data_IF_751512315692
#
_entry.id   IF_751512315692
#
_cell.length_a   1.000
_cell.length_b   1.000
_cell.length_c   1.000
_cell.angle_alpha   90.00
_cell.angle_beta   90.00
_cell.angle_gamma   90.00
#
_symmetry.space_group_name_H-M   'P 1'
#
loop_
_entity.id
_entity.type
_entity.pdbx_description
1 polymer ?
#
# COMPACT_ATOMS: atom_id res chain seq x y z
N UNK A 1 20.07 6.58 -13.57
CA UNK A 1 18.90 6.17 -14.66
C UNK A 1 17.95 7.25 -14.14
N UNK A 2 17.28 8.26 -14.60
CA UNK A 2 16.22 9.22 -14.37
C UNK A 2 15.34 8.02 -14.52
N UNK A 3 14.39 8.37 -13.29
CA UNK A 3 12.49 7.69 -13.16
C UNK A 3 11.98 8.70 -13.98
N UNK A 4 11.41 8.18 -15.00
CA UNK A 4 10.22 9.01 -15.55
C UNK A 4 9.11 9.80 -14.00
N UNK A 5 9.02 11.27 -13.82
CA UNK A 5 8.48 11.69 -12.16
C UNK A 5 6.86 10.95 -12.92
N UNK A 6 6.25 11.01 -14.18
CA UNK A 6 5.57 10.40 -13.64
C UNK A 6 5.02 8.66 -13.89
N UNK A 7 5.58 8.29 -14.33
CA UNK A 7 5.70 6.36 -14.18
C UNK A 7 5.89 6.28 -13.06
N UNK A 8 5.01 6.04 -11.85
CA UNK A 8 5.46 5.17 -10.57
C UNK A 8 5.95 3.98 -10.17
N UNK A 9 5.03 3.24 -11.24
CA UNK A 9 5.31 1.62 -11.28
C UNK A 9 5.28 0.94 -12.48
N UNK A 10 5.58 -0.66 -12.59
CA UNK A 10 5.97 -1.05 -13.82
C UNK A 10 7.21 -1.50 -14.69
N UNK A 11 8.15 0.21 -14.75
CA UNK A 11 9.00 0.59 -15.30
C UNK A 11 10.47 0.11 -14.43
N UNK A 12 11.22 -0.35 -14.46
CA UNK A 12 12.11 -0.40 -13.86
C UNK A 12 14.34 -0.29 -14.53
N UNK A 13 14.77 -0.19 -14.17
CA UNK A 13 16.09 -0.39 -14.70
C UNK A 13 16.40 -1.63 -15.29
N UNK A 14 16.17 -2.97 -14.84
CA UNK A 14 16.23 -4.12 -15.77
C UNK A 14 15.54 -4.50 -16.64
N UNK A 15 14.12 -3.26 -17.06
CA UNK A 15 13.55 -3.35 -18.57
C UNK A 15 14.37 -3.11 -19.92
N UNK A 16 14.08 -4.27 -20.44
CA UNK A 16 15.44 -4.95 -21.72
C UNK A 16 16.29 -5.12 -20.77
N UNK A 17 16.97 -6.02 -20.11
CA UNK A 17 17.92 -6.22 -19.82
C UNK A 17 18.33 -7.87 -19.46
N UNK A 18 17.68 -8.40 -20.51
CA UNK A 18 17.21 -9.94 -20.46
C UNK A 18 18.51 -10.88 -19.46
N UNK A 19 19.71 -10.06 -20.04
CA UNK A 19 20.81 -10.93 -19.27
C UNK A 19 20.92 -10.75 -17.44
N UNK A 20 20.84 -9.60 -17.06
CA UNK A 20 20.45 -9.15 -15.67
C UNK A 20 19.36 -9.86 -14.66
N UNK A 21 18.14 -10.27 -15.61
CA UNK A 21 17.57 -10.69 -15.28
C UNK A 21 17.09 -12.15 -14.90
N UNK A 22 17.81 -13.24 -15.92
CA UNK A 22 18.47 -13.93 -15.74
C UNK A 22 19.00 -14.43 -14.81
N UNK A 23 20.19 -13.82 -14.36
CA UNK A 23 21.07 -13.85 -13.58
C UNK A 23 20.19 -13.59 -11.79
N UNK A 24 19.22 -12.70 -11.99
CA UNK A 24 18.80 -12.97 -11.17
C UNK A 24 17.24 -13.68 -10.23
N UNK A 25 17.14 -14.13 -11.81
CA UNK A 25 16.37 -15.33 -11.43
C UNK A 25 17.20 -17.11 -11.22
N UNK A 26 17.99 -16.89 -11.34
CA UNK A 26 19.06 -18.12 -10.75
C UNK A 26 19.63 -17.66 -9.62
N UNK A 27 19.17 -16.17 -8.37
CA UNK A 27 19.68 -16.09 -6.81
C UNK A 27 18.71 -16.83 -6.62
N UNK A 28 19.27 -17.01 -5.01
CA UNK A 28 18.21 -17.39 -4.01
C UNK A 28 17.43 -16.43 -3.22
N UNK A 29 18.30 -15.21 -3.24
CA UNK A 29 17.69 -13.93 -2.46
C UNK A 29 18.36 -12.79 -3.27
N UNK A 30 17.34 -11.60 -3.83
CA UNK A 30 17.42 -10.47 -4.25
C UNK A 30 17.40 -8.96 -3.25
N UNK A 31 17.96 -9.05 -3.15
CA UNK A 31 17.85 -7.03 -2.01
C UNK A 31 17.82 -6.29 -3.33
N UNK A 32 16.81 -5.45 -3.18
CA UNK A 32 16.09 -4.62 -4.40
C UNK A 32 16.43 -3.33 -3.62
N UNK A 33 17.14 -2.94 -4.08
CA UNK A 33 17.86 -1.46 -3.80
C UNK A 33 17.04 -0.74 -4.96
N UNK A 34 16.38 -0.96 -5.85
CA UNK A 34 15.88 0.01 -7.11
C UNK A 34 14.47 0.19 -7.52
N UNK A 35 13.57 -0.59 -6.24
CA UNK A 35 12.25 -0.87 -6.84
C UNK A 35 11.85 -1.49 -7.64
N UNK A 36 11.79 -3.01 -8.37
CA UNK A 36 11.23 -3.75 -8.75
C UNK A 36 10.35 -3.56 -8.76
N UNK A 37 9.46 -3.23 -7.93
CA UNK A 37 7.49 -3.51 -7.52
C UNK A 37 6.82 -3.12 -8.87
N UNK A 38 5.68 -3.88 -8.97
CA UNK A 38 5.11 -3.98 -9.72
C UNK A 38 5.72 -4.58 -11.28
N UNK A 39 6.86 -4.80 -11.89
CA UNK A 39 7.57 -4.85 -12.78
C UNK A 39 7.38 -6.35 -13.34
N UNK A 40 7.01 -6.94 -14.51
CA UNK A 40 7.21 -7.76 -15.35
C UNK A 40 8.61 -8.52 -14.41
N UNK A 41 9.75 -8.10 -14.44
CA UNK A 41 10.85 -8.70 -13.91
C UNK A 41 10.46 -8.92 -12.63
N UNK A 42 10.21 -8.62 -11.52
CA UNK A 42 9.84 -8.59 -10.39
C UNK A 42 9.03 -9.93 -10.34
N UNK A 43 8.02 -10.20 -11.24
CA UNK A 43 7.18 -11.55 -11.36
C UNK A 43 7.70 -12.61 -12.18
N UNK A 44 9.10 -12.50 -12.58
CA UNK A 44 9.69 -13.97 -13.40
C UNK A 44 10.71 -14.20 -12.73
N UNK A 45 11.36 -13.24 -11.47
CA UNK A 45 12.25 -13.68 -10.80
C UNK A 45 11.29 -14.67 -9.40
N UNK A 46 10.41 -14.05 -9.28
CA UNK A 46 9.51 -14.87 -7.88
C UNK A 46 8.91 -16.38 -8.51
N UNK A 47 8.34 -16.01 -10.00
CA UNK A 47 7.95 -17.64 -11.12
C UNK A 47 9.25 -18.33 -10.31
N UNK A 48 10.02 -18.34 -10.83
CA UNK A 48 11.66 -18.98 -10.77
C UNK A 48 12.03 -19.02 -9.56
N UNK A 49 11.09 -18.99 -8.41
CA UNK A 49 11.34 -19.36 -7.18
C UNK A 49 12.76 -18.52 -6.30
N UNK A 50 12.80 -17.39 -6.77
CA UNK A 50 13.82 -16.17 -6.08
C UNK A 50 13.03 -15.63 -5.16
N UNK A 51 13.72 -15.29 -3.95
CA UNK A 51 13.00 -14.20 -2.92
C UNK A 51 13.48 -13.25 -3.02
N UNK A 52 12.57 -12.45 -3.03
CA UNK A 52 13.14 -10.63 -3.21
C UNK A 52 12.66 -9.59 -1.71
N UNK A 53 14.06 -8.83 -1.53
CA UNK A 53 13.88 -8.09 0.39
C UNK A 53 13.58 -6.23 -0.45
N UNK A 54 12.63 -6.06 -0.24
CA UNK A 54 12.99 -4.38 -1.00
C UNK A 54 13.22 -3.37 -0.04
N UNK A 55 14.97 -3.18 -0.12
CA UNK A 55 16.04 -2.37 1.41
C UNK A 55 15.72 -0.78 0.74
N UNK A 56 15.12 0.00 0.92
CA UNK A 56 15.03 1.37 -0.40
C UNK A 56 14.84 2.72 1.39
N UNK A 57 14.85 1.86 2.18
CA UNK A 57 14.14 3.27 3.49
C UNK A 57 15.48 3.51 3.80
N UNK A 58 16.05 4.78 4.73
CA UNK A 58 16.78 5.05 5.62
C UNK A 58 17.47 4.41 6.65
N UNK A 59 18.97 4.46 6.92
CA UNK A 59 19.06 3.21 7.89
C UNK A 59 18.76 3.41 9.27
N UNK A 60 18.24 4.65 9.58
CA UNK A 60 17.85 5.22 10.52
C UNK A 60 15.96 4.25 11.21
N UNK A 61 15.46 3.83 9.59
CA UNK A 61 14.02 3.80 9.51
C UNK A 61 14.29 2.18 9.68
N UNK A 62 14.98 1.88 8.58
CA UNK A 62 15.72 0.29 8.67
C UNK A 62 16.06 -0.63 9.87
N UNK A 63 16.97 0.27 10.87
CA UNK A 63 17.20 -0.02 12.34
C UNK A 63 15.96 0.17 13.18
N UNK A 64 15.35 1.26 13.25
CA UNK A 64 14.14 0.92 14.08
C UNK A 64 12.68 0.35 13.99
N UNK A 65 12.53 -0.33 12.51
CA UNK A 65 11.91 -0.99 12.05
C UNK A 65 12.07 -2.59 11.50
N UNK A 66 13.29 -2.91 12.13
CA UNK A 66 14.04 -4.18 12.14
C UNK A 66 13.02 -5.31 12.24
N UNK A 67 12.14 -5.99 11.16
CA UNK A 67 11.32 -7.09 11.23
C UNK A 67 11.59 -8.47 12.35
N UNK A 68 10.75 -8.34 13.10
CA UNK A 68 10.78 -9.45 14.66
C UNK A 68 9.54 -10.44 13.90
N UNK A 69 10.00 -11.68 14.71
CA UNK A 69 9.46 -12.63 15.06
C UNK A 69 7.66 -12.87 15.32
N UNK A 70 7.41 -11.15 16.72
CA UNK A 70 6.80 -10.85 17.03
C UNK A 70 5.28 -9.63 15.96
N UNK A 71 6.53 -9.02 15.30
CA UNK A 71 5.78 -8.33 13.81
C UNK A 71 4.98 -9.79 12.97
N UNK A 72 5.78 -10.53 12.55
CA UNK A 72 5.55 -11.23 11.78
C UNK A 72 3.67 -12.28 12.36
N UNK A 73 3.89 -12.54 13.76
CA UNK A 73 3.01 -13.54 14.58
C UNK A 73 1.63 -12.47 14.33
N UNK A 74 1.79 -10.87 14.74
CA UNK A 74 0.75 -9.88 14.34
C UNK A 74 -0.17 -9.87 13.14
N UNK A 75 0.88 -10.18 12.23
CA UNK A 75 0.24 -9.59 10.68
C UNK A 75 -0.37 -11.31 10.12
N UNK A 76 0.16 -12.04 10.42
CA UNK A 76 -0.28 -13.48 10.22
C UNK A 76 -1.43 -13.82 11.32
N UNK A 77 -1.67 -13.20 12.34
CA UNK A 77 -2.81 -13.31 13.18
C UNK A 77 -4.07 -12.25 12.48
N UNK A 78 -3.65 -11.19 12.49
CA UNK A 78 -4.68 -10.03 11.91
C UNK A 78 -5.24 -10.98 10.45
N UNK A 79 -4.13 -11.65 9.26
CA UNK A 79 -4.04 -12.12 7.68
C UNK A 79 -5.67 -13.05 8.16
N UNK A 80 -5.51 -14.02 9.14
CA UNK A 80 -6.43 -15.03 9.17
C UNK A 80 -7.47 -14.85 9.31
N UNK A 81 -8.11 -13.81 10.07
CA UNK A 81 -9.23 -13.08 10.54
C UNK A 81 -9.62 -12.47 9.26
N UNK A 82 -8.46 -11.23 8.60
CA UNK A 82 -9.13 -10.96 7.05
C UNK A 82 -9.67 -11.74 6.08
N UNK A 83 -8.92 -12.88 5.67
CA UNK A 83 -8.70 -13.79 5.02
C UNK A 83 -10.61 -14.82 5.07
N UNK A 84 -10.97 -14.71 6.08
CA UNK A 84 -12.15 -15.46 6.35
C UNK A 84 -13.46 -14.27 6.30
N UNK A 85 -13.02 -12.72 6.19
CA UNK A 85 -14.14 -11.34 6.37
C UNK A 85 -14.57 -11.34 4.74
N UNK A 86 -15.90 -11.03 4.81
CA UNK A 86 -16.20 -10.86 3.68
C UNK A 86 -16.53 -9.25 3.09
N UNK A 87 -16.55 -8.76 4.15
CA UNK A 87 -16.75 -7.31 3.91
C UNK A 87 -15.48 -6.11 4.94
N UNK A 88 -14.87 -5.15 4.19
CA UNK A 88 -14.74 -4.50 5.55
C UNK A 88 -15.20 -3.29 5.12
N UNK A 89 -15.55 -2.10 6.48
CA UNK A 89 -16.13 -1.18 6.92
C UNK A 89 -15.34 -0.08 7.09
N UNK A 90 -14.97 1.16 6.31
CA UNK A 90 -14.40 2.17 7.11
C UNK A 90 -14.90 3.65 7.57
N UNK A 91 -14.88 3.86 8.33
CA UNK A 91 -15.32 5.34 9.11
C UNK A 91 -14.13 6.29 9.75
N UNK A 92 -14.84 7.64 9.64
CA UNK A 92 -13.66 8.78 10.50
C UNK A 92 -14.53 9.55 11.16
N UNK A 93 -14.43 10.33 11.94
CA UNK A 93 -15.06 11.57 12.86
C UNK A 93 -14.86 12.58 11.22
N UNK A 94 -13.75 13.05 10.69
CA UNK A 94 -13.64 14.04 9.14
C UNK A 94 -15.25 13.10 8.02
N UNK A 95 -15.70 12.44 8.48
CA UNK A 95 -16.91 11.68 7.35
C UNK A 95 -16.72 10.52 6.42
N UNK A 96 -15.42 10.01 6.78
CA UNK A 96 -15.36 8.84 5.49
C UNK A 96 -16.30 7.77 6.26
N UNK A 97 -17.35 7.35 5.22
CA UNK A 97 -17.87 5.86 5.24
C UNK A 97 -17.88 5.21 4.02
N UNK A 98 -17.49 4.26 3.71
CA UNK A 98 -16.82 3.59 2.65
C UNK A 98 -16.89 1.86 3.14
N UNK A 99 -17.46 1.02 2.21
CA UNK A 99 -17.52 0.00 2.40
C UNK A 99 -17.51 -0.64 0.60
N UNK A 100 -16.16 -2.17 1.10
CA UNK A 100 -15.51 -3.06 0.41
C UNK A 100 -16.14 -4.24 0.67
N UNK A 101 -16.47 -4.90 -0.42
CA UNK A 101 -16.45 -6.53 -0.65
C UNK A 101 -15.43 -7.53 -0.19
N UNK A 102 -15.07 -8.16 0.40
CA UNK A 102 -13.79 -9.18 -0.07
C UNK A 102 -13.87 -10.51 -0.30
N UNK A 103 -13.05 -10.85 -0.57
CA UNK A 103 -12.95 -12.58 -0.72
C UNK A 103 -12.36 -13.07 -2.03
N UNK A 104 -12.36 -12.06 -3.59
CA UNK A 104 -12.08 -12.40 -4.36
C UNK A 104 -10.60 -12.31 -4.74
N UNK A 105 -9.69 -11.85 -4.22
CA UNK A 105 -8.14 -11.55 -4.33
C UNK A 105 -7.42 -12.21 -2.73
N UNK A 106 -6.25 -12.42 -3.02
CA UNK A 106 -5.62 -13.12 -2.06
C UNK A 106 -5.21 -11.68 -0.66
N UNK A 107 -4.60 -12.01 0.21
CA UNK A 107 -4.01 -11.46 1.26
C UNK A 107 -2.62 -11.03 1.18
N UNK A 108 -2.62 -9.77 1.16
CA UNK A 108 -0.46 -9.52 1.59
C UNK A 108 0.28 -9.45 2.45
N UNK A 109 1.12 -9.95 2.82
CA UNK A 109 1.07 -10.10 4.43
C UNK A 109 2.98 -9.60 4.05
N UNK A 110 2.56 -8.50 4.83
CA UNK A 110 3.79 -7.79 4.59
C UNK A 110 4.26 -7.38 6.20
N UNK A 111 5.50 -8.83 6.54
CA UNK A 111 6.26 -8.75 7.90
C UNK A 111 7.55 -8.23 7.77
N UNK A 112 8.11 -8.28 6.46
CA UNK A 112 9.17 -8.41 6.44
C UNK A 112 10.90 -9.08 6.43
N UNK A 113 9.99 -10.60 5.92
CA UNK A 113 10.69 -11.65 6.05
C UNK A 113 10.35 -12.17 4.58
N UNK A 114 11.58 -12.75 3.94
CA UNK A 114 11.31 -13.48 2.57
C UNK A 114 12.08 -14.75 2.84
N UNK A 115 11.41 -16.10 3.41
CA UNK A 115 11.60 -16.58 4.17
C UNK A 115 11.36 -18.22 3.34
N UNK A 116 10.25 -17.81 2.09
CA UNK A 116 9.83 -18.77 1.62
C UNK A 116 10.18 -18.09 -0.35
N UNK A 117 10.32 -19.31 -0.78
CA UNK A 117 10.66 -19.17 -2.48
C UNK A 117 9.42 -18.44 -3.12
N UNK A 118 9.81 -17.53 -3.64
CA UNK A 118 8.63 -16.60 -4.33
C UNK A 118 8.07 -15.86 -4.01
N UNK A 119 9.04 -15.53 -2.76
CA UNK A 119 7.82 -14.34 -1.73
C UNK A 119 8.88 -12.72 -2.35
N UNK A 120 8.22 -12.10 -2.02
CA UNK A 120 8.49 -10.48 -1.86
C UNK A 120 7.54 -10.18 -0.54
N UNK A 121 8.84 -8.74 0.05
CA UNK A 121 8.27 -8.12 0.98
C UNK A 121 9.50 -7.23 1.29
N UNK A 122 9.32 -6.28 1.78
CA UNK A 122 9.69 -5.18 2.38
C UNK A 122 10.52 -5.07 3.47
N UNK A 123 11.69 -4.51 3.81
CA UNK A 123 11.98 -4.25 5.22
C UNK A 123 12.33 -2.66 5.05
N UNK A 124 12.10 -1.89 5.86
CA UNK A 124 10.91 -2.23 7.02
C UNK A 124 9.14 -2.57 6.18
N UNK A 125 8.76 -2.88 7.65
CA UNK A 125 7.55 -3.84 6.97
C UNK A 125 6.09 -3.87 8.93
N UNK A 126 5.49 -4.17 7.80
CA UNK A 126 4.43 -4.73 9.39
C UNK A 126 2.68 -3.60 8.88
N UNK A 127 2.42 -4.45 7.71
CA UNK A 127 0.76 -4.30 7.71
C UNK A 127 0.40 -5.36 6.73
N UNK A 128 -1.22 -5.46 6.67
CA UNK A 128 -1.50 -6.47 5.48
C UNK A 128 -2.41 -5.64 4.97
N UNK A 129 -3.14 -6.09 4.12
CA UNK A 129 -3.86 -5.33 2.46
C UNK A 129 -4.59 -6.49 1.68
N UNK A 130 -5.28 -6.37 1.53
CA UNK A 130 -6.26 -7.11 0.35
C UNK A 130 -6.90 -6.14 -0.88
N UNK A 131 -7.17 -6.92 -2.04
CA UNK A 131 -8.25 -6.03 -2.82
C UNK A 131 -9.39 -6.33 -2.45
N UNK A 132 -10.38 -4.76 -3.10
CA UNK A 132 -11.91 -5.34 -2.90
C UNK A 132 -11.97 -6.29 -4.15
N UNK A 133 -13.22 -6.27 -4.14
CA UNK A 133 -13.89 -7.37 -5.20
C UNK A 133 -14.23 -6.07 -6.31
N UNK A 134 -13.96 -7.20 -7.46
CA UNK A 134 -14.06 -5.75 -8.53
C UNK A 134 -15.79 -5.12 -8.33
N UNK A 135 -15.36 -3.62 -8.59
CA UNK A 135 -17.00 -3.27 -8.59
C UNK A 135 -17.43 -2.71 -7.50
N UNK A 136 -16.89 -3.12 -6.56
CA UNK A 136 -17.79 -3.50 -4.94
C UNK A 136 -17.36 -1.80 -4.24
N UNK A 137 -16.02 -1.05 -4.46
CA UNK A 137 -16.23 -0.06 -3.51
C UNK A 137 -16.74 0.65 -3.38
N UNK A 138 -17.55 1.24 -2.58
CA UNK A 138 -18.94 2.20 -2.18
C UNK A 138 -18.63 3.22 -1.34
N UNK A 139 -19.10 4.69 -1.33
CA UNK A 139 -19.24 5.48 -0.20
C UNK A 139 -18.16 6.63 -0.73
N UNK A 140 -17.70 7.06 0.51
CA UNK A 140 -16.71 8.43 0.32
C UNK A 140 -15.43 8.00 1.48
N UNK A 141 -14.44 8.30 1.02
CA UNK A 141 -12.98 8.99 2.03
C UNK A 141 -13.06 10.29 2.03
N UNK A 142 -13.04 10.88 3.11
CA UNK A 142 -12.45 12.15 3.67
C UNK A 142 -10.98 11.98 4.19
N UNK A 143 -10.14 12.46 3.43
CA UNK A 143 -8.80 12.42 3.90
C UNK A 143 -9.34 13.80 5.10
N UNK A 144 -8.00 13.57 5.87
CA UNK A 144 -8.12 14.97 7.16
C UNK A 144 -6.56 15.32 6.98
N UNK A 145 -6.78 16.90 7.75
CA UNK A 145 -5.31 17.64 8.04
C UNK A 145 -4.04 16.47 8.56
N UNK A 146 -3.38 16.03 7.93
CA UNK A 146 -2.37 15.35 8.35
C UNK A 146 -2.20 14.24 7.90
N UNK A 147 -3.48 13.72 7.07
CA UNK A 147 -3.41 12.31 6.51
C UNK A 147 -2.50 12.33 5.29
N UNK A 148 -1.59 11.52 4.29
CA UNK A 148 -0.50 11.36 3.51
C UNK A 148 -0.99 11.22 2.34
N UNK A 149 -0.41 11.53 1.44
CA UNK A 149 -0.22 11.29 -0.12
C UNK A 149 1.16 11.07 -0.62
N UNK A 150 0.99 9.16 -0.52
CA UNK A 150 2.01 9.20 -1.63
C UNK A 150 1.81 8.52 -3.36
N UNK A 151 2.77 8.87 -4.00
CA UNK A 151 3.78 9.69 -4.36
C UNK A 151 4.36 10.83 -3.59
N UNK A 152 3.37 11.96 -3.69
CA UNK A 152 3.96 12.74 -3.36
C UNK A 152 4.37 13.47 -2.28
N UNK A 153 4.56 12.57 -1.16
CA UNK A 153 5.45 12.32 0.00
C UNK A 153 4.91 13.56 1.10
N UNK A 154 3.58 13.95 0.95
CA UNK A 154 3.30 15.43 1.73
C UNK A 154 1.99 14.71 2.49
N UNK A 155 1.85 15.78 3.52
CA UNK A 155 0.96 15.82 4.58
C UNK A 155 0.53 16.47 4.03
N UNK A 156 -1.32 16.12 4.44
CA UNK A 156 -2.16 16.95 3.44
C UNK A 156 -2.60 17.93 4.62
N UNK A 157 -3.23 19.73 4.15
CA UNK A 157 -3.37 20.43 5.19
C UNK A 157 -4.87 20.72 5.10
N UNK A 158 -5.80 20.49 3.94
CA UNK A 158 -6.94 20.90 3.69
C UNK A 158 -7.64 19.19 3.43
N UNK A 159 -8.82 19.24 3.84
CA UNK A 159 -9.74 17.86 3.34
C UNK A 159 -10.12 17.76 1.90
N UNK A 160 -9.82 16.62 1.97
CA UNK A 160 -9.95 15.69 0.63
C UNK A 160 -11.22 14.78 0.47
N UNK A 161 -12.32 15.07 0.24
CA UNK A 161 -13.18 14.04 -0.25
C UNK A 161 -13.47 13.20 -1.37
N UNK A 162 -13.06 12.42 -1.44
CA UNK A 162 -13.24 10.99 -2.73
C UNK A 162 -14.38 10.43 -2.56
N UNK A 163 -15.08 10.40 -3.96
CA UNK A 163 -16.69 9.89 -3.55
C UNK A 163 -16.37 8.67 -4.69
N UNK A 164 -16.78 7.39 -3.66
CA UNK A 164 -16.10 6.18 -4.73
C UNK A 164 -17.47 5.85 -5.05
N UNK A 165 -17.51 4.87 -6.30
CA UNK A 165 -18.76 4.28 -6.73
C UNK A 165 -18.45 2.89 -7.87
N UNK A 166 -19.26 1.88 -7.50
CA UNK A 166 -18.58 0.63 -8.67
C UNK A 166 -17.01 0.57 -8.18
N UNK A 167 -16.19 0.73 -7.69
CA UNK A 167 -14.92 0.11 -7.36
C UNK A 167 -14.16 1.42 -8.33
N UNK A 168 -14.72 2.56 -8.35
CA UNK A 168 -13.80 3.49 -8.84
C UNK A 168 -14.03 4.93 -7.90
N UNK A 169 -13.10 5.79 -7.53
CA UNK A 169 -12.53 7.44 -7.21
C UNK A 169 -13.79 8.12 -8.60
N UNK A 170 -15.23 8.18 -8.50
CA UNK A 170 -15.96 9.18 -9.29
C UNK A 170 -15.71 10.38 -8.98
N UNK A 171 -15.40 11.07 -7.89
CA UNK A 171 -15.10 12.63 -7.98
C UNK A 171 -14.31 12.91 -6.68
N UNK A 172 -13.48 13.67 -7.05
CA UNK A 172 -12.37 14.10 -5.61
C UNK A 172 -12.97 15.86 -5.54
N UNK A 173 -13.10 16.23 -4.69
CA UNK A 173 -13.51 17.51 -4.26
C UNK A 173 -12.78 17.84 -2.58
N UNK A 174 -12.42 19.59 -2.88
CA UNK A 174 -11.73 19.96 -1.83
C UNK A 174 -11.19 21.15 -2.28
N UNK A 175 -9.87 21.53 -1.66
CA UNK A 175 -8.92 22.57 -1.99
C UNK A 175 -8.15 22.42 -3.23
N UNK A 176 -6.61 22.74 -3.14
CA UNK A 176 -5.53 23.05 -3.98
C UNK A 176 -4.76 21.47 -3.76
N UNK A 177 -5.35 20.60 -2.93
CA UNK A 177 -4.52 19.55 -2.61
C UNK A 177 -5.65 18.66 -3.27
N UNK A 178 -6.51 18.73 -3.47
CA UNK A 178 -7.51 17.94 -4.33
C UNK A 178 -7.65 17.76 -5.61
N UNK A 179 -7.25 19.53 -5.91
CA UNK A 179 -7.19 19.77 -7.54
C UNK A 179 -5.76 18.70 -7.81
N UNK A 180 -4.74 19.10 -7.29
CA UNK A 180 -3.57 18.85 -7.42
C UNK A 180 -3.33 16.82 -7.62
N UNK A 181 -4.04 16.07 -7.10
CA UNK A 181 -4.16 14.82 -6.29
C UNK A 181 -5.01 14.56 -8.21
N UNK A 182 -6.22 15.18 -8.12
CA UNK A 182 -7.21 15.02 -9.48
C UNK A 182 -6.13 15.33 -10.51
N UNK A 183 -5.79 16.42 -10.86
CA UNK A 183 -4.60 16.52 -12.05
C UNK A 183 -3.87 15.24 -12.17
N UNK A 184 -3.45 15.35 -11.49
CA UNK A 184 -1.73 14.07 -11.10
C UNK A 184 -2.51 12.78 -11.72
N UNK A 185 -3.61 11.82 -11.56
CA UNK A 185 -4.35 11.55 -11.67
C UNK A 185 -4.27 10.83 -13.29
N UNK A 186 -4.87 12.43 -13.68
CA UNK A 186 -6.04 12.54 -15.18
C UNK A 186 -4.63 12.63 -15.83
N UNK A 187 -3.67 13.34 -15.52
CA UNK A 187 -2.18 13.19 -16.44
C UNK A 187 -1.50 11.82 -17.16
N UNK A 188 -2.15 10.54 -16.53
CA UNK A 188 -2.04 9.42 -17.16
C UNK A 188 -3.15 8.94 -18.51
N UNK A 189 -3.79 10.02 -18.23
CA UNK A 189 -5.23 9.15 -19.52
C UNK A 189 -5.06 7.93 -19.36
N UNK A 190 -5.55 7.46 -18.55
CA UNK A 190 -5.68 5.96 -18.22
C UNK A 190 -7.07 6.38 -17.03
N UNK A 191 -8.08 5.52 -17.25
CA UNK A 191 -9.28 5.63 -16.34
C UNK A 191 -9.17 4.60 -15.31
N UNK A 192 -8.34 3.69 -15.40
CA UNK A 192 -7.86 2.30 -14.39
C UNK A 192 -6.87 3.54 -13.54
N UNK A 193 -6.36 4.37 -13.10
CA UNK A 193 -5.58 5.40 -12.29
C UNK A 193 -6.97 5.22 -11.12
N UNK A 194 -7.94 5.50 -11.02
CA UNK A 194 -9.23 6.03 -10.11
C UNK A 194 -9.78 4.63 -9.64
N UNK A 195 -8.63 3.76 -10.00
CA UNK A 195 -9.83 2.32 -9.50
C UNK A 195 -9.20 2.13 -8.14
N UNK A 196 -10.14 1.49 -6.93
CA UNK A 196 -9.57 1.10 -5.99
C UNK A 196 -8.81 -0.01 -5.90
N UNK A 197 -7.59 -0.10 -5.52
CA UNK A 197 -6.41 -1.27 -5.59
C UNK A 197 -6.52 -1.66 -4.20
N UNK A 198 -5.49 -2.17 -3.89
CA UNK A 198 -5.50 -2.43 -2.06
C UNK A 198 -6.11 -1.84 -0.96
N UNK A 199 -6.42 -2.01 0.12
CA UNK A 199 -7.03 -1.89 1.39
C UNK A 199 -6.56 -2.45 2.63
N UNK A 200 -6.26 -2.06 3.43
CA UNK A 200 -5.54 -2.28 4.61
C UNK A 200 -5.25 -1.74 5.39
N UNK A 201 -4.32 -2.28 6.68
CA UNK A 201 -4.61 -1.22 7.74
C UNK A 201 -2.56 -1.85 8.45
N UNK A 202 -2.04 -0.76 9.09
CA UNK A 202 -0.84 -0.58 9.67
C UNK A 202 -0.70 -2.10 10.92
N UNK A 203 0.63 -2.42 11.46
CA UNK A 203 0.24 -3.27 12.44
C UNK A 203 1.95 -3.27 13.47
N UNK A 204 2.81 -1.98 12.68
CA UNK A 204 3.78 -1.67 13.03
C UNK A 204 3.95 -0.73 14.21
N UNK A 205 4.07 -0.88 15.79
CA UNK A 205 4.09 0.15 16.64
C UNK A 205 5.49 1.11 16.74
N UNK A 206 6.45 0.45 16.02
CA UNK A 206 7.63 1.06 16.44
C UNK A 206 7.57 2.20 14.70
N UNK A 207 6.69 2.10 14.08
CA UNK A 207 6.73 3.32 12.83
C UNK A 207 5.83 4.65 13.60
N UNK A 208 6.56 5.29 12.99
CA UNK A 208 6.31 6.82 13.44
C UNK A 208 5.71 7.59 12.28
N UNK A 209 4.51 8.64 11.88
CA UNK A 209 3.93 9.06 11.49
C UNK A 209 4.24 10.37 11.01
N UNK A 210 4.77 10.62 11.60
CA UNK A 210 5.70 12.32 11.52
C UNK A 210 7.01 11.87 10.77
N UNK A 211 7.54 11.06 10.17
CA UNK A 211 9.27 10.40 9.51
C UNK A 211 8.77 11.73 8.35
N UNK A 212 7.73 11.31 7.60
CA UNK A 212 8.13 12.49 6.61
C UNK A 212 8.23 13.93 6.22
N UNK A 213 8.30 14.34 7.68
CA UNK A 213 9.21 15.17 7.95
C UNK A 213 10.35 15.74 7.91
N UNK A 214 11.02 14.57 8.23
CA UNK A 214 12.54 14.58 8.59
C UNK A 214 13.11 14.32 7.26
N UNK A 215 12.75 13.69 6.33
CA UNK A 215 13.55 12.67 5.65
C UNK A 215 13.18 13.75 3.96
N UNK A 216 13.82 13.93 3.20
CA UNK A 216 13.37 14.20 1.88
C UNK A 216 12.86 13.37 0.98
N UNK A 217 11.77 13.71 0.10
CA UNK A 217 10.75 12.89 -0.34
C UNK A 217 11.03 12.23 -1.10
N UNK A 218 12.84 12.31 -1.95
CA UNK A 218 13.64 11.29 -2.42
C UNK A 218 14.29 9.69 -1.82
N UNK A 219 14.41 10.36 -0.32
CA UNK A 219 15.47 9.26 0.42
C UNK A 219 14.54 8.75 1.18
N UNK A 220 12.72 8.25 1.14
CA UNK A 220 12.05 7.54 1.79
C UNK A 220 10.88 7.04 0.69
N UNK A 221 10.59 5.92 0.51
CA UNK A 221 9.24 5.65 0.15
C UNK A 221 8.14 5.68 1.23
N UNK A 222 7.98 5.94 1.99
CA UNK A 222 6.81 6.02 3.11
C UNK A 222 6.64 5.10 3.63
N UNK A 223 7.70 3.89 4.12
CA UNK A 223 7.16 2.70 4.89
C UNK A 223 6.68 3.02 6.07
N UNK A 224 6.44 4.07 6.72
CA UNK A 224 6.69 4.28 8.31
C UNK A 224 4.84 4.74 8.25
N UNK A 225 4.41 5.15 7.47
CA UNK A 225 2.86 5.83 7.38
C UNK A 225 2.09 4.48 6.53
N UNK A 226 2.78 3.84 6.00
CA UNK A 226 2.25 2.95 4.93
C UNK A 226 1.86 1.16 6.56
N UNK A 227 3.05 1.64 7.02
CA UNK A 227 3.04 0.43 8.00
C UNK A 227 2.79 0.86 9.84
N UNK A 228 2.11 2.08 9.85
CA UNK A 228 1.75 2.56 11.07
C UNK A 228 0.51 1.90 11.74
N UNK A 229 0.87 1.84 12.88
CA UNK A 229 -0.07 0.76 13.99
C UNK A 229 -1.08 1.24 13.65
N UNK A 230 -2.58 1.17 13.31
CA UNK A 230 -3.84 1.74 13.44
C UNK A 230 -3.68 2.61 12.36
N UNK A 231 -3.44 2.45 11.36
CA UNK A 231 -4.05 3.37 10.51
C UNK A 231 -5.08 2.64 9.54
N UNK A 232 -5.67 3.49 8.59
CA UNK A 232 -6.20 2.74 7.43
C UNK A 232 -5.25 2.79 6.33
N UNK A 233 -4.93 1.85 5.06
CA UNK A 233 -4.08 2.24 4.10
C UNK A 233 -5.11 1.76 2.86
N UNK A 234 -5.36 2.70 2.02
CA UNK A 234 -5.92 2.60 0.71
C UNK A 234 -4.99 3.02 -0.72
N UNK A 235 -5.96 2.78 -1.34
CA UNK A 235 -4.82 2.84 -2.84
C UNK A 235 -5.54 2.54 -4.18
N UNK A 236 -4.98 3.81 -5.04
CA UNK A 236 -5.97 3.41 -6.42
C UNK A 236 -4.43 2.71 -7.41
N UNK A 237 -5.16 2.13 -8.30
CA UNK A 237 -4.39 1.78 -9.20
C UNK A 237 -4.40 0.16 -10.06
N UNK A 238 -3.20 -0.07 -9.86
CA UNK A 238 -3.01 -1.58 -10.41
C UNK A 238 -3.83 -2.76 -9.63
N UNK A 239 -4.06 -3.44 -10.03
CA UNK A 239 -4.10 -5.01 -9.41
C UNK A 239 -3.80 -6.05 -9.78
N UNK A 240 -2.85 -6.29 -10.36
CA UNK A 240 -2.31 -7.23 -11.23
C UNK A 240 -1.68 -8.33 -10.67
N UNK A 241 -0.50 -7.26 -9.12
CA UNK A 241 -0.08 -8.76 -8.36
C UNK A 241 -0.98 -9.42 -7.57
N UNK A 242 -2.22 -8.94 -7.59
CA UNK A 242 -3.09 -9.95 -6.89
C UNK A 242 -3.81 -11.10 -8.05
N UNK A 243 -3.47 -10.91 -8.99
CA UNK A 243 -3.93 -11.54 -10.20
C UNK A 243 -4.67 -11.25 -10.92
N UNK A 244 -5.48 -10.17 -10.86
CA UNK A 244 -6.13 -9.09 -11.38
C UNK A 244 -5.62 -8.49 -12.87
N UNK A 245 -6.44 -8.08 -14.10
CA UNK A 245 -6.37 -7.99 -15.27
C UNK A 245 -5.73 -6.51 -15.26
N UNK A 246 -5.69 -5.56 -13.92
CA UNK A 246 -5.66 -4.14 -14.13
C UNK A 246 -4.34 -4.14 -13.98
N UNK A 247 -3.65 -3.13 -15.43
CA UNK A 247 -2.32 -3.06 -15.27
C UNK A 247 -1.83 -1.68 -15.79
N UNK A 248 -1.83 -0.51 -15.13
CA UNK A 248 -2.11 0.98 -15.19
C UNK A 248 -0.44 1.50 -14.30
N UNK A 249 0.51 2.61 -14.76
CA UNK A 249 1.13 3.38 -14.46
C UNK A 249 1.48 4.23 -13.05
N UNK A 250 0.13 4.29 -12.70
CA UNK A 250 -0.49 5.48 -11.49
C UNK A 250 -0.67 4.14 -10.28
N UNK A 251 -0.18 4.58 -9.04
CA UNK A 251 -0.43 3.76 -8.31
C UNK A 251 -0.06 4.88 -6.99
N UNK A 252 -1.35 5.27 -6.22
CA UNK A 252 -1.17 6.01 -5.24
C UNK A 252 -1.75 5.65 -4.12
N UNK A 253 -0.57 5.53 -2.90
CA UNK A 253 -0.81 4.81 -1.14
C UNK A 253 -1.47 6.33 -0.65
N UNK A 254 -2.31 6.10 0.00
CA UNK A 254 -3.19 7.32 1.20
C UNK A 254 -3.36 6.12 2.50
N UNK A 255 -2.00 6.76 3.27
CA UNK A 255 -2.19 6.23 4.40
C UNK A 255 -3.04 7.24 5.31
N UNK A 256 -4.09 6.97 6.30
CA UNK A 256 -5.24 7.86 6.88
C UNK A 256 -4.96 7.26 8.59
N UNK A 257 -4.74 8.59 9.03
CA UNK A 257 -4.89 8.36 10.47
C UNK A 257 -6.75 8.17 11.22
N UNK A 258 -7.05 8.07 12.62
CA UNK A 258 -8.19 7.96 13.28
C UNK A 258 -9.20 7.47 12.74
N UNK A 259 -9.30 6.64 11.68
CA UNK A 259 -10.21 5.56 10.93
C UNK A 259 -10.65 4.45 12.02
N UNK A 260 -11.88 4.13 11.74
CA UNK A 260 -12.51 2.74 12.55
C UNK A 260 -12.51 1.81 11.56
N UNK A 261 -11.76 0.50 10.99
CA UNK A 261 -12.00 -0.32 10.63
C UNK A 261 -12.62 -1.84 10.98
N UNK A 262 -13.73 -1.85 10.40
CA UNK A 262 -13.99 -3.14 10.75
C UNK A 262 -14.01 -4.31 9.53
N UNK A 263 -14.12 -5.62 9.61
CA UNK A 263 -13.99 -6.37 9.05
C UNK A 263 -15.26 -7.17 9.19
N UNK A 264 -16.33 -7.48 8.74
CA UNK A 264 -17.35 -8.10 9.25
C UNK A 264 -18.42 -7.24 10.42
N UNK A 265 -18.25 -8.05 11.78
CA UNK A 265 -18.72 -7.15 13.17
C UNK A 265 -17.40 -6.89 13.94
N UNK A 266 -16.39 -7.30 13.30
CA UNK A 266 -15.04 -7.33 13.92
C UNK A 266 -14.47 -5.72 13.61
N UNK A 267 -14.24 -5.40 14.67
CA UNK A 267 -13.60 -3.83 14.77
C UNK A 267 -12.16 -4.41 15.38
N UNK A 268 -11.52 -4.19 14.04
CA UNK A 268 -9.82 -4.22 14.03
C UNK A 268 -9.22 -2.75 14.06
N UNK A 269 -9.33 -1.73 13.93
CA UNK A 269 -9.29 -0.62 14.22
C UNK A 269 -10.22 0.59 15.04
N UNK A 270 -9.54 1.17 15.87
CA UNK A 270 -11.13 2.02 16.74
C UNK A 270 -10.16 3.41 16.59
N UNK A 271 -10.63 4.52 15.95
CA UNK A 271 -10.47 5.68 15.92
C UNK A 271 -8.84 5.67 15.71
N UNK A 272 -8.35 4.72 14.85
CA UNK A 272 -6.89 4.55 15.09
C UNK A 272 -5.89 4.31 16.05
N UNK A 273 -6.79 3.28 16.74
CA UNK A 273 -5.82 2.35 17.31
C UNK A 273 -6.26 0.65 17.30
N UNK A 274 -5.04 -0.15 17.13
CA UNK A 274 -5.35 -1.26 16.82
C UNK A 274 -6.36 -1.60 17.92
N UNK A 275 -7.20 -3.10 17.80
CA UNK A 275 -7.89 -3.27 19.09
C UNK A 275 -7.45 -4.88 19.04
N UNK A 276 -8.35 -5.84 20.14
CA UNK A 276 -8.28 -7.11 20.02
C UNK A 276 -6.74 -7.71 20.37
N UNK A 277 -6.47 -8.78 19.62
CA UNK A 277 -5.37 -9.38 19.88
C UNK A 277 -3.75 -8.89 19.49
N UNK A 278 -3.99 -8.09 18.68
CA UNK A 278 -2.42 -6.97 17.68
C UNK A 278 -2.43 -5.87 18.01
N UNK A 279 -3.30 -5.54 19.39
CA UNK A 279 -3.26 -4.10 19.87
C UNK A 279 -1.93 -3.53 20.75
#
# INVERSE_FOLDING_TARGET
LSRDPLAYVGKTPLTGNRAAVEMLKASDLVLDLMTLLFSAEQHEILEAGGRILLVVEPPEILVRMTPTEEDRTKVLTASARLRAAKTMTVTSSAGTDATFALGQYPILEEYGFVDKPGRWDHWPSGFLATWANEGTAQGKIVLAPGDILLPQKSYITSPITCHLENGYVKAIEGGFEAEHLRDYMESFNDPEVFAISHIGWGLQNRAHWAVMGFYDGEASIGMDPRACAGNFLWSTGPNNEAGGERDTACHIDIPMRNCTVKIDDETVVQDGKLTGDYA
#
